data_IF_179282888609
#
_entry.id   IF_179282888609
#
_cell.length_a   1.000
_cell.length_b   1.000
_cell.length_c   1.000
_cell.angle_alpha   90.00
_cell.angle_beta   90.00
_cell.angle_gamma   90.00
#
_symmetry.space_group_name_H-M   'P 1'
#
loop_
_entity.id
_entity.type
_entity.pdbx_description
1 polymer ?
#
# COMPACT_ATOMS: atom_id res chain seq x y z
N UNK A 1 21.67 1.98 6.64
CA UNK A 1 20.67 0.46 6.93
C UNK A 1 19.01 0.42 6.46
N UNK A 2 18.42 1.69 6.31
CA UNK A 2 17.09 1.92 5.73
C UNK A 2 17.12 1.39 4.09
N UNK A 3 18.40 1.96 3.57
CA UNK A 3 17.95 2.17 2.68
C UNK A 3 18.61 0.51 2.16
N UNK A 4 18.80 -0.33 2.40
CA UNK A 4 19.31 -1.56 2.22
C UNK A 4 18.01 -2.94 2.54
N UNK A 5 17.38 -2.04 3.44
CA UNK A 5 15.60 -2.61 3.64
C UNK A 5 14.95 -2.73 2.52
N UNK A 6 14.57 -1.32 2.39
CA UNK A 6 13.90 -0.91 1.59
C UNK A 6 14.69 -1.55 -0.03
N UNK A 7 15.50 -1.34 -0.30
CA UNK A 7 15.98 -2.18 -1.70
C UNK A 7 15.52 -3.33 -1.31
N UNK A 8 15.19 -4.65 -0.56
CA UNK A 8 14.93 -5.58 -0.60
C UNK A 8 13.11 -5.02 -0.61
N UNK A 9 12.07 -4.60 0.30
CA UNK A 9 11.03 -4.02 0.23
C UNK A 9 11.04 -4.19 -1.47
N UNK A 10 11.54 -3.41 -2.27
CA UNK A 10 10.98 -2.41 -3.53
C UNK A 10 11.26 -3.62 -4.50
N UNK A 11 12.01 -4.56 -4.03
CA UNK A 11 12.17 -6.18 -4.85
C UNK A 11 11.10 -6.23 -5.45
N UNK A 12 9.92 -6.01 -4.14
CA UNK A 12 8.70 -7.10 -4.60
C UNK A 12 7.82 -6.01 -4.83
N UNK A 13 7.63 -4.98 -5.05
CA UNK A 13 6.76 -4.14 -5.35
C UNK A 13 6.33 -4.13 -7.16
N UNK A 14 7.59 -4.58 -8.11
CA UNK A 14 6.47 -4.43 -9.81
C UNK A 14 5.89 -5.97 -9.44
N UNK A 15 6.45 -7.33 -8.69
CA UNK A 15 5.78 -8.51 -8.88
C UNK A 15 4.00 -8.20 -7.88
N UNK A 16 3.87 -7.40 -6.83
CA UNK A 16 2.70 -6.91 -6.39
C UNK A 16 1.70 -5.87 -7.44
N UNK A 17 2.65 -5.14 -7.89
CA UNK A 17 1.29 -3.62 -9.54
C UNK A 17 0.92 -5.28 -10.29
N UNK A 18 1.63 -6.20 -10.67
CA UNK A 18 1.80 -7.11 -11.85
C UNK A 18 0.27 -8.18 -11.18
N UNK A 19 0.70 -8.52 -10.29
CA UNK A 19 -0.36 -9.61 -9.66
C UNK A 19 -1.51 -9.00 -9.39
N UNK A 20 -1.40 -7.57 -9.06
CA UNK A 20 -3.10 -7.09 -8.93
C UNK A 20 -3.68 -6.41 -10.19
N UNK A 21 -2.96 -6.32 -11.33
CA UNK A 21 -3.23 -6.44 -12.84
C UNK A 21 -3.74 -7.36 -13.38
N UNK A 22 -3.37 -8.60 -12.88
CA UNK A 22 -3.75 -10.26 -13.61
C UNK A 22 -5.24 -10.34 -12.34
N UNK A 23 -5.31 -9.99 -11.29
CA UNK A 23 -6.22 -10.24 -10.32
C UNK A 23 -7.34 -9.73 -11.20
N UNK A 24 -7.43 -8.01 -11.41
CA UNK A 24 -8.06 -7.36 -12.04
C UNK A 24 -9.12 -8.04 -13.27
N UNK A 25 -7.58 -8.27 -14.01
CA UNK A 25 -8.45 -9.30 -15.58
C UNK A 25 -9.60 -10.21 -15.14
N UNK A 26 -9.47 -10.34 -14.50
CA UNK A 26 -10.37 -11.68 -13.71
C UNK A 26 -11.56 -11.10 -12.81
N UNK A 27 -11.95 -9.89 -12.95
CA UNK A 27 -13.50 -9.50 -12.72
C UNK A 27 -14.73 -9.41 -12.80
N UNK A 28 -15.83 -9.41 -12.68
CA UNK A 28 -16.74 -10.02 -13.48
C UNK A 28 -17.45 -8.25 -14.09
N UNK A 29 -17.12 -7.67 -13.21
CA UNK A 29 -17.69 -6.09 -13.44
C UNK A 29 -17.02 -4.98 -14.18
N UNK A 30 -17.53 -4.87 -15.29
CA UNK A 30 -16.43 -4.49 -16.12
C UNK A 30 -15.94 -2.73 -15.62
N UNK A 31 -16.79 -1.91 -15.96
CA UNK A 31 -16.15 -0.32 -15.54
C UNK A 31 -15.10 -0.57 -14.09
N UNK A 32 -15.79 -0.90 -12.90
CA UNK A 32 -14.46 -1.08 -11.53
C UNK A 32 -13.39 -1.89 -12.28
N UNK A 33 -13.31 -2.63 -13.12
CA UNK A 33 -12.78 -2.97 -13.48
C UNK A 33 -11.09 -2.74 -14.54
N UNK A 34 -11.59 -1.72 -15.52
CA UNK A 34 -10.98 -0.89 -16.22
C UNK A 34 -10.39 0.04 -15.39
N UNK A 35 -11.21 0.74 -14.21
CA UNK A 35 -10.40 1.45 -13.65
C UNK A 35 -9.37 1.22 -12.61
N UNK A 36 -9.20 -0.20 -11.91
CA UNK A 36 -8.40 -0.97 -11.61
C UNK A 36 -7.42 -1.03 -12.36
N UNK A 37 -7.20 -1.37 -13.77
CA UNK A 37 -6.68 -1.85 -14.46
C UNK A 37 -5.76 -0.88 -14.59
N UNK A 38 -6.36 0.21 -15.43
CA UNK A 38 -5.90 1.64 -15.17
C UNK A 38 -4.76 2.08 -14.47
N UNK A 39 -6.09 2.12 -13.22
CA UNK A 39 -4.52 2.27 -11.53
C UNK A 39 -3.20 1.63 -12.13
N UNK A 40 -3.29 0.26 -12.06
CA UNK A 40 -2.53 -0.83 -12.28
C UNK A 40 -1.14 -0.40 -13.44
N UNK A 41 -2.07 -0.27 -14.75
CA UNK A 41 -1.10 0.63 -15.80
C UNK A 41 -0.48 1.87 -15.88
N UNK A 42 -1.33 2.82 -15.12
CA UNK A 42 -0.88 4.32 -14.47
C UNK A 42 0.48 4.21 -13.77
N UNK A 43 0.51 3.24 -12.36
CA UNK A 43 1.41 3.08 -11.94
C UNK A 43 2.72 2.25 -12.42
N UNK A 44 2.69 1.70 -13.23
CA UNK A 44 3.52 0.52 -14.02
C UNK A 44 4.18 1.88 -15.10
N UNK A 45 3.50 2.39 -15.65
CA UNK A 45 3.95 3.65 -16.50
C UNK A 45 5.09 4.92 -15.89
N UNK A 46 5.16 4.87 -14.40
CA UNK A 46 5.86 5.58 -13.24
C UNK A 46 5.03 6.78 -12.96
N UNK A 47 3.88 6.56 -13.26
CA UNK A 47 3.05 7.99 -12.96
C UNK A 47 2.43 7.76 -11.16
N UNK A 48 2.20 8.47 -10.22
CA UNK A 48 1.56 8.70 -9.28
C UNK A 48 -0.03 8.19 -9.02
N UNK A 49 -0.92 7.39 -8.39
CA UNK A 49 -2.10 7.27 -8.51
C UNK A 49 -2.25 8.29 -7.82
N UNK A 50 -3.94 8.88 -8.18
CA UNK A 50 -4.82 9.59 -7.26
C UNK A 50 -5.53 8.95 -6.26
N UNK A 51 -5.75 9.86 -4.95
CA UNK A 51 -6.57 9.36 -4.18
C UNK A 51 -8.33 9.05 -4.34
N UNK A 52 -8.45 9.73 -4.94
CA UNK A 52 -10.17 9.45 -5.84
C UNK A 52 -10.11 8.17 -6.51
N UNK A 53 -9.37 7.82 -7.73
CA UNK A 53 -9.18 6.30 -7.94
C UNK A 53 -9.29 5.49 -6.94
N UNK A 54 -8.11 5.47 -6.03
CA UNK A 54 -7.80 4.33 -5.20
C UNK A 54 -9.46 3.84 -4.47
N UNK A 55 -9.84 5.44 -3.51
CA UNK A 55 -11.31 5.26 -3.20
C UNK A 55 -12.21 4.56 -3.86
N UNK A 56 -12.86 5.00 -5.26
CA UNK A 56 -13.53 4.59 -6.20
C UNK A 56 -13.54 2.92 -6.18
N UNK A 57 -11.83 2.18 -6.33
CA UNK A 57 -12.15 0.76 -6.55
C UNK A 57 -12.08 -0.10 -5.30
N UNK A 58 -12.44 1.27 -4.25
CA UNK A 58 -12.08 0.24 -2.63
C UNK A 58 -13.32 -1.13 -2.41
N UNK A 59 -14.51 -0.75 -3.22
CA UNK A 59 -15.62 -2.23 -2.68
C UNK A 59 -15.09 -3.81 -3.57
N UNK A 60 -14.17 -3.57 -4.31
CA UNK A 60 -13.39 -4.78 -4.85
C UNK A 60 -12.82 -5.28 -3.89
N UNK A 61 -12.19 -4.58 -3.56
CA UNK A 61 -11.01 -5.46 -2.27
C UNK A 61 -11.74 -5.84 -0.79
N UNK A 62 -12.97 -5.24 -0.53
CA UNK A 62 -14.48 -6.04 -0.09
C UNK A 62 -14.84 -7.72 -0.11
N UNK A 63 -14.68 -7.77 -1.75
CA UNK A 63 -15.24 -8.88 -2.45
C UNK A 63 -14.46 -9.92 -2.00
N UNK A 64 -14.40 -10.71 -2.36
CA UNK A 64 -14.01 -12.65 -2.35
C UNK A 64 -12.66 -12.68 -3.17
N UNK A 65 -12.29 -11.91 -4.26
CA UNK A 65 -11.38 -11.97 -5.34
C UNK A 65 -9.98 -11.32 -4.67
N UNK A 66 -10.80 -9.90 -4.68
CA UNK A 66 -9.48 -9.00 -4.38
C UNK A 66 -9.03 -8.71 -2.62
N UNK A 67 -9.70 -9.24 -1.96
CA UNK A 67 -9.61 -9.43 -0.69
C UNK A 67 -8.58 -11.02 0.01
N UNK A 68 -7.59 -9.85 0.73
CA UNK A 68 -6.58 -11.22 1.37
C UNK A 68 -6.83 -12.34 0.97
N UNK A 69 -7.84 -13.01 1.45
CA UNK A 69 -8.21 -14.68 1.75
C UNK A 69 -8.24 -15.21 -0.13
N UNK A 70 -8.91 -14.30 -0.83
CA UNK A 70 -8.58 -14.52 -2.36
C UNK A 70 -7.73 -14.58 -2.90
N UNK A 71 -6.73 -13.42 -2.71
CA UNK A 71 -5.65 -13.47 -3.34
C UNK A 71 -4.81 -14.67 -3.71
N UNK A 72 -4.03 -14.90 -4.74
CA UNK A 72 -3.04 -16.04 -4.57
C UNK A 72 -1.86 -16.32 -3.85
N UNK A 73 -1.76 -17.36 -3.60
CA UNK A 73 -0.43 -17.24 -3.02
C UNK A 73 0.55 -16.68 -2.51
N UNK A 74 1.37 -16.16 -3.75
CA UNK A 74 2.52 -15.78 -4.54
C UNK A 74 2.25 -14.10 -4.25
N UNK A 75 1.13 -13.21 -4.05
CA UNK A 75 0.19 -12.46 -4.36
C UNK A 75 0.35 -12.05 -3.00
N UNK A 76 0.42 -12.71 -2.08
CA UNK A 76 0.32 -12.67 -0.42
C UNK A 76 1.36 -12.70 0.01
N UNK A 77 2.30 -13.73 -0.46
CA UNK A 77 4.09 -13.44 -0.30
C UNK A 77 4.35 -11.90 -0.57
N UNK A 78 4.61 -11.55 -1.51
CA UNK A 78 4.51 -10.23 -2.49
C UNK A 78 4.69 -9.21 -1.52
N UNK A 79 3.06 -9.23 -1.18
CA UNK A 79 2.42 -8.23 0.00
C UNK A 79 3.35 -8.37 1.50
N UNK A 80 3.36 -9.25 1.89
CA UNK A 80 4.21 -10.04 3.54
C UNK A 80 5.93 -9.74 3.34
N UNK A 81 6.40 -9.54 1.98
CA UNK A 81 7.79 -9.15 2.36
C UNK A 81 7.63 -7.55 1.91
N UNK A 82 6.91 -6.54 1.35
CA UNK A 82 6.83 -5.42 1.17
C UNK A 82 6.88 -4.49 2.88
N UNK A 83 5.93 -5.74 3.67
CA UNK A 83 5.99 -5.65 4.85
C UNK A 83 6.81 -6.18 6.29
N UNK A 84 7.57 -6.33 5.40
CA UNK A 84 9.07 -7.48 6.32
C UNK A 84 8.41 -8.86 6.87
N UNK A 85 7.13 -9.04 6.51
CA UNK A 85 7.23 -10.47 7.37
C UNK A 85 7.60 -11.75 6.59
N UNK A 86 7.77 -12.96 7.47
CA UNK A 86 8.09 -13.86 7.05
C UNK A 86 7.85 -14.87 5.82
N UNK A 87 7.48 -14.39 4.61
CA UNK A 87 7.06 -14.78 3.03
C UNK A 87 7.30 -16.71 3.16
N UNK A 88 7.60 -17.29 4.06
CA UNK A 88 7.80 -18.89 4.39
C UNK A 88 6.54 -19.43 5.36
N UNK A 89 6.10 -19.11 5.73
CA UNK A 89 5.00 -19.50 6.21
C UNK A 89 3.65 -20.05 5.09
N UNK A 90 2.69 -20.99 6.32
CA UNK A 90 1.53 -21.48 5.18
C UNK A 90 0.85 -20.42 4.85
N UNK A 91 0.74 -20.49 3.62
CA UNK A 91 -0.86 -19.47 3.40
C UNK A 91 -1.37 -18.53 4.36
N UNK A 92 -2.47 -19.42 4.97
CA UNK A 92 -3.08 -18.82 5.74
C UNK A 92 -2.67 -17.95 6.93
N UNK A 93 -1.44 -18.53 7.11
CA UNK A 93 -1.09 -17.61 8.39
C UNK A 93 -0.56 -16.79 8.03
N UNK A 94 0.31 -16.31 6.84
CA UNK A 94 0.62 -15.37 5.41
C UNK A 94 -0.51 -14.26 5.69
N UNK A 95 -1.85 -15.13 5.37
CA UNK A 95 -3.03 -13.73 5.15
C UNK A 95 -2.93 -13.50 6.62
N UNK A 96 -3.34 -14.28 7.59
CA UNK A 96 -3.72 -13.83 8.98
C UNK A 96 -2.58 -13.14 9.26
N UNK A 97 -1.34 -12.73 9.62
CA UNK A 97 -0.13 -12.05 10.08
C UNK A 97 -0.24 -10.81 9.04
N UNK A 98 -0.17 -10.70 7.64
CA UNK A 98 -0.81 -9.61 6.73
C UNK A 98 -1.29 -9.12 7.29
N UNK A 99 -2.94 -9.29 7.51
CA UNK A 99 -4.52 -8.52 7.76
C UNK A 99 -4.16 -7.75 9.10
N UNK A 100 -3.46 -8.73 10.25
CA UNK A 100 -3.56 -8.12 11.63
C UNK A 100 -2.34 -6.85 11.56
N UNK A 101 -0.94 -6.97 10.79
CA UNK A 101 -0.21 -5.73 10.50
C UNK A 101 -0.87 -4.72 9.94
N UNK A 102 -1.71 -5.22 8.93
CA UNK A 102 -2.25 -3.74 8.12
C UNK A 102 -2.88 -2.88 8.84
N UNK A 103 -4.10 -3.76 9.59
CA UNK A 103 -5.12 -3.24 10.38
C UNK A 103 -4.61 -2.54 11.99
N UNK A 104 -2.93 -2.88 12.41
CA UNK A 104 -2.16 -2.26 13.52
C UNK A 104 -1.75 -1.37 12.55
N UNK A 105 -1.58 -0.98 11.59
CA UNK A 105 -1.10 0.03 10.55
C UNK A 105 -2.48 1.24 10.84
N UNK A 106 -3.16 0.72 10.34
CA UNK A 106 -4.59 1.92 10.21
C UNK A 106 -4.84 2.12 11.89
N UNK A 107 -5.25 1.49 13.17
CA UNK A 107 -4.93 1.93 13.85
C UNK A 107 -4.12 2.99 13.81
N UNK A 108 -2.96 2.63 14.39
CA UNK A 108 -2.07 3.99 13.97
C UNK A 108 -2.31 5.02 13.48
N UNK A 109 -2.65 4.67 12.20
CA UNK A 109 -3.26 6.09 11.42
C UNK A 109 -4.19 7.06 12.20
N UNK A 110 -5.67 6.11 12.49
CA UNK A 110 -6.32 6.83 13.10
C UNK A 110 -5.57 7.79 14.60
N UNK A 111 -5.24 7.06 15.26
CA UNK A 111 -4.48 7.69 16.30
C UNK A 111 -3.41 8.68 15.81
N UNK A 112 -2.96 8.45 14.96
CA UNK A 112 -1.90 9.61 14.10
C UNK A 112 -2.71 11.12 13.80
N UNK A 113 -3.98 11.00 13.06
CA UNK A 113 -4.72 11.86 12.74
C UNK A 113 -5.55 12.88 13.81
N UNK A 114 -5.43 11.67 14.70
CA UNK A 114 -5.96 12.87 16.27
C UNK A 114 -4.90 13.98 16.70
N UNK A 115 -4.03 13.11 16.55
CA UNK A 115 -2.41 13.88 17.30
C UNK A 115 -2.59 14.97 16.11
N UNK A 116 -2.70 14.96 15.02
CA UNK A 116 -2.37 15.49 14.27
C UNK A 116 -0.57 15.62 13.81
N UNK A 117 -0.12 15.76 12.32
CA UNK A 117 1.24 16.07 11.78
C UNK A 117 1.89 16.81 12.46
N UNK A 118 1.43 18.16 12.56
CA UNK A 118 2.21 19.05 13.36
C UNK A 118 2.99 18.97 14.82
N UNK A 119 2.31 17.77 15.42
CA UNK A 119 3.31 17.39 16.81
C UNK A 119 4.79 16.34 16.44
N UNK A 120 4.59 15.78 15.24
CA UNK A 120 5.70 14.88 14.53
C UNK A 120 7.25 15.84 14.85
N UNK A 121 7.99 15.26 14.95
CA UNK A 121 9.35 15.13 14.92
C UNK A 121 10.04 15.36 14.03
N UNK A 122 10.69 15.53 12.72
CA UNK A 122 11.52 15.09 11.60
C UNK A 122 11.53 13.90 11.71
N UNK A 123 12.29 13.10 12.79
CA UNK A 123 12.51 11.25 13.07
C UNK A 123 11.18 10.38 12.78
N UNK A 124 10.46 10.94 13.69
CA UNK A 124 9.08 10.11 13.63
C UNK A 124 8.40 10.43 12.59
N UNK A 125 8.56 11.60 11.61
CA UNK A 125 7.92 11.85 10.33
C UNK A 125 8.27 10.75 9.31
N UNK A 126 9.62 10.81 9.40
CA UNK A 126 10.12 9.52 8.36
C UNK A 126 9.84 8.31 8.79
N UNK A 127 10.06 8.10 10.15
CA UNK A 127 9.74 6.54 10.05
C UNK A 127 7.93 6.20 10.49
N UNK A 128 7.11 7.09 10.20
CA UNK A 128 6.06 6.94 10.28
C UNK A 128 5.80 6.75 8.71
N UNK A 129 6.45 7.52 7.58
CA UNK A 129 6.51 7.50 6.22
C UNK A 129 7.20 6.05 5.61
N UNK A 130 8.24 5.33 6.72
CA UNK A 130 8.86 4.12 6.34
C UNK A 130 8.05 2.96 6.74
N UNK A 131 7.12 2.91 7.75
CA UNK A 131 6.81 2.38 8.50
C UNK A 131 5.30 1.52 7.10
N UNK A 132 5.18 2.69 6.62
CA UNK A 132 4.08 2.37 5.07
C UNK A 132 4.23 2.38 4.37
N UNK A 133 5.52 2.01 3.85
CA UNK A 133 6.19 1.53 3.15
C UNK A 133 7.09 3.01 2.19
N UNK A 134 7.31 4.12 2.38
CA UNK A 134 7.59 5.31 1.80
C UNK A 134 9.45 5.45 2.35
N UNK A 135 10.15 5.02 1.15
CA UNK A 135 11.49 5.08 1.93
C UNK A 135 11.77 6.67 1.81
N UNK A 136 11.71 7.36 2.84
CA UNK A 136 12.31 8.68 3.41
C UNK A 136 13.52 9.37 3.63
N UNK A 137 14.20 8.75 3.14
CA UNK A 137 16.30 8.45 3.42
C UNK A 137 16.62 10.14 2.82
N UNK A 138 15.54 9.88 1.70
CA UNK A 138 16.15 11.22 0.36
C UNK A 138 15.24 12.41 0.21
N UNK A 139 13.74 12.36 1.04
CA UNK A 139 13.07 13.34 0.86
C UNK A 139 12.83 14.06 1.92
N UNK A 140 12.52 15.11 1.57
CA UNK A 140 12.24 16.81 2.13
C UNK A 140 11.14 16.41 3.22
N UNK A 141 11.36 17.09 3.96
CA UNK A 141 10.48 17.20 5.38
C UNK A 141 8.87 17.35 4.42
N UNK A 142 8.99 18.49 4.13
CA UNK A 142 6.93 18.76 3.41
C UNK A 142 7.22 17.72 2.28
N UNK A 143 8.40 16.72 1.62
CA UNK A 143 7.57 15.89 0.94
C UNK A 143 7.24 14.67 2.13
N UNK A 144 7.83 14.30 2.60
CA UNK A 144 7.50 13.26 3.74
C UNK A 144 6.20 13.42 4.23
N UNK A 145 5.90 15.14 4.74
CA UNK A 145 4.52 15.51 5.18
C UNK A 145 3.09 15.19 4.36
N UNK A 146 3.63 15.89 3.06
CA UNK A 146 2.25 15.51 1.70
C UNK A 146 2.29 13.88 1.46
N UNK A 147 3.23 12.79 1.41
CA UNK A 147 2.65 11.75 1.24
C UNK A 147 2.40 11.15 2.64
N UNK A 148 2.71 11.27 4.04
CA UNK A 148 1.49 11.23 4.79
C UNK A 148 0.49 11.07 5.12
N UNK A 149 0.04 12.87 4.81
CA UNK A 149 -1.29 13.50 4.95
C UNK A 149 -1.90 12.40 3.75
N UNK A 150 -1.65 12.47 2.38
CA UNK A 150 -1.84 11.58 1.82
C UNK A 150 -2.49 9.85 1.85
N UNK A 151 -1.00 9.23 2.58
CA UNK A 151 -1.27 8.12 3.21
C UNK A 151 -3.01 8.21 4.01
N UNK A 152 -2.79 9.26 4.98
CA UNK A 152 -3.74 8.98 6.41
C UNK A 152 -5.43 9.53 5.63
N UNK A 153 -5.30 9.87 4.63
CA UNK A 153 -6.67 10.44 3.88
C UNK A 153 -7.06 8.86 3.25
N UNK A 154 -6.40 8.32 2.36
CA UNK A 154 -6.33 7.04 2.05
C UNK A 154 -6.90 5.54 3.53
N UNK A 155 -5.84 5.97 4.57
CA UNK A 155 -6.34 4.45 5.40
C UNK A 155 -7.03 4.90 6.24
N UNK A 156 -7.63 6.12 6.45
CA UNK A 156 -8.35 6.42 7.76
C UNK A 156 -10.22 6.17 7.18
N UNK A 157 -10.37 6.28 5.70
CA UNK A 157 -11.84 6.09 5.17
C UNK A 157 -11.94 4.28 4.63
N UNK A 158 -11.11 3.92 4.61
CA UNK A 158 -10.90 2.23 4.54
C UNK A 158 -11.60 1.87 5.39
N UNK A 159 -12.44 0.93 5.19
CA UNK A 159 -12.81 0.02 5.96
C UNK A 159 -11.79 -1.66 6.42
N UNK A 160 -12.10 -2.20 7.68
CA UNK A 160 -11.20 -3.35 7.58
C UNK A 160 -11.80 -4.28 6.64
N UNK A 161 -12.96 -4.50 6.08
CA UNK A 161 -13.15 -5.52 5.33
C UNK A 161 -12.08 -4.66 4.04
N UNK A 162 -11.71 -3.89 3.54
CA UNK A 162 -10.75 -3.42 2.66
C UNK A 162 -9.33 -3.19 3.11
N UNK A 163 -9.04 -4.25 3.97
CA UNK A 163 -7.48 -4.29 4.04
C UNK A 163 -6.73 -4.38 3.44
N UNK A 164 -6.83 -5.39 2.31
CA UNK A 164 -6.04 -5.69 0.89
C UNK A 164 -6.05 -4.45 0.14
N UNK A 165 -6.73 -3.35 0.34
CA UNK A 165 -6.11 -2.58 -0.96
C UNK A 165 -5.39 -1.26 0.17
N UNK A 166 -5.36 -1.48 1.37
CA UNK A 166 -4.49 -0.74 1.93
C UNK A 166 -3.22 -1.19 1.91
N UNK A 167 -3.34 -2.53 2.19
CA UNK A 167 -1.48 -3.41 2.21
C UNK A 167 -1.15 -2.90 0.61
N UNK A 168 -2.07 -2.87 -0.54
CA UNK A 168 -1.48 -2.57 -1.78
C UNK A 168 -1.20 -1.44 -1.86
N UNK A 169 -1.86 -0.41 -1.53
CA UNK A 169 -1.43 0.97 -1.39
C UNK A 169 -0.26 1.25 -0.67
N UNK A 170 0.08 0.42 -0.20
CA UNK A 170 1.77 0.79 0.27
C UNK A 170 2.60 0.47 -0.70
N UNK A 171 2.59 -0.12 -2.11
CA UNK A 171 3.11 0.02 -2.82
C UNK A 171 2.85 1.21 -3.82
N UNK A 172 1.28 1.26 -4.14
CA UNK A 172 0.70 2.03 -5.53
C UNK A 172 1.36 3.29 -4.64
N UNK A 173 0.58 3.86 -3.65
CA UNK A 173 1.86 5.58 -3.25
C UNK A 173 2.95 5.58 -3.56
N UNK A 174 3.85 4.15 -3.39
CA UNK A 174 4.91 4.84 -2.72
C UNK A 174 6.31 4.58 -4.21
N UNK A 175 5.66 3.23 -5.00
CA UNK A 175 6.39 3.21 -6.31
C UNK A 175 6.93 4.10 -6.91
N UNK A 176 6.25 5.23 -7.25
CA UNK A 176 6.87 6.09 -7.81
C UNK A 176 7.35 7.36 -7.12
N UNK A 177 6.99 7.60 -6.04
CA UNK A 177 7.11 8.65 -4.99
C UNK A 177 8.31 9.69 -5.04
N UNK A 178 9.35 9.03 -4.89
CA UNK A 178 10.65 9.40 -5.57
C UNK A 178 11.30 9.57 -6.81
N UNK A 179 10.51 9.49 -7.73
CA UNK A 179 10.86 9.62 -9.11
C UNK A 179 10.10 10.49 -10.07
N UNK A 180 9.28 11.68 -9.00
CA UNK A 180 8.71 12.46 -9.57
C UNK A 180 9.45 13.27 -10.67
N UNK A 181 9.78 13.91 -11.83
CA UNK A 181 10.33 14.43 -12.62
C UNK A 181 10.71 16.14 -11.72
N UNK A 182 11.60 16.32 -11.49
CA UNK A 182 11.85 17.99 -10.94
C UNK A 182 11.01 18.87 -12.09
#
# INVERSE_FOLDING_TARGET
FLDAYDSIRRHSYPDVVRSLALAASSLPEPEPQELLQQLCAQVQGGAQPHLAQLLAVRSLFSGSLLALNGLQVDHVKALSQVLFLTPHLPAFFLRHRLRSHVLEIQHLDHALLHLGLGQLSEEELRAACYLRGLNSTHLGQAECRAWLERWLRLSCELQASEASLLAHSMVLLSLNYSQAPK
#
